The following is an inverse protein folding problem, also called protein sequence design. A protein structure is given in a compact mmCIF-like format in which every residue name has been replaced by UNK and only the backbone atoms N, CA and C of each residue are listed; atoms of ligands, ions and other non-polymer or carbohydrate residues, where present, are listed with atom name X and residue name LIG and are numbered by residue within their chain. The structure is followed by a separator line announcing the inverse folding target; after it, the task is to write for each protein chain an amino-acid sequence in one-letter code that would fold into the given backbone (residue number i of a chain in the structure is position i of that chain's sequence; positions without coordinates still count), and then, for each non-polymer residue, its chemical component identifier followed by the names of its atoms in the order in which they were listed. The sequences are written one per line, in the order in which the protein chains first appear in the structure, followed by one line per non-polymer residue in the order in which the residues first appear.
data_IF_779874709268
#
_entry.id   IF_779874709268
#
_cell.length_a   1.000
_cell.length_b   1.000
_cell.length_c   1.000
_cell.angle_alpha   90.00
_cell.angle_beta   90.00
_cell.angle_gamma   90.00
#
_symmetry.space_group_name_H-M   'P 1'
#
loop_
_entity.id
_entity.type
_entity.pdbx_description
1 polymer ?
#
# COMPACT_ATOMS: atom_id res chain seq x y z
N UNK A 1 18.25 -39.81 -4.31
CA UNK A 1 18.95 -39.33 -2.70
C UNK A 1 18.89 -37.95 -2.68
N UNK A 2 19.58 -37.35 -3.60
CA UNK A 2 19.87 -36.30 -3.62
C UNK A 2 18.66 -35.32 -3.76
N UNK A 3 17.42 -35.62 -4.01
CA UNK A 3 16.53 -34.71 -4.05
C UNK A 3 16.05 -34.72 -2.38
N UNK A 4 15.90 -35.83 -2.07
CA UNK A 4 15.73 -35.64 -0.10
C UNK A 4 16.62 -35.15 0.62
N UNK A 5 18.21 -35.24 0.38
CA UNK A 5 18.86 -34.42 1.15
C UNK A 5 18.98 -32.73 1.10
N UNK A 6 18.57 -32.46 -0.02
CA UNK A 6 18.34 -31.18 -0.63
C UNK A 6 17.14 -30.54 0.60
N UNK A 7 16.05 -31.10 0.33
CA UNK A 7 15.10 -30.93 1.02
C UNK A 7 15.33 -30.86 2.70
N UNK A 8 15.93 -31.77 3.12
CA UNK A 8 16.20 -31.41 4.51
C UNK A 8 17.12 -30.39 5.08
N UNK A 9 18.26 -30.12 3.86
CA UNK A 9 19.02 -29.14 4.41
C UNK A 9 18.21 -27.63 4.54
N UNK A 10 17.50 -27.74 3.25
CA UNK A 10 16.32 -26.48 3.16
C UNK A 10 15.52 -26.22 4.56
N UNK A 11 14.90 -27.59 5.08
CA UNK A 11 14.10 -27.60 6.40
C UNK A 11 14.90 -27.50 7.39
N UNK A 12 15.59 -27.68 7.57
CA UNK A 12 16.59 -27.55 8.92
C UNK A 12 17.58 -25.83 8.82
N UNK A 13 17.56 -25.29 7.47
CA UNK A 13 17.97 -24.15 7.54
C UNK A 13 16.77 -23.12 7.61
N UNK A 14 15.61 -23.40 7.28
CA UNK A 14 14.48 -22.85 7.75
C UNK A 14 14.17 -23.03 9.29
N UNK A 15 14.46 -24.05 10.24
CA UNK A 15 14.16 -24.20 11.27
C UNK A 15 15.11 -22.93 12.13
N UNK A 16 16.06 -23.21 11.37
CA UNK A 16 17.44 -22.17 12.04
C UNK A 16 16.92 -20.54 11.93
N UNK A 17 16.62 -20.12 10.91
CA UNK A 17 15.96 -18.97 10.85
C UNK A 17 15.43 -18.31 11.45
N UNK A 18 13.94 -19.27 11.78
CA UNK A 18 13.09 -18.98 12.53
C UNK A 18 13.29 -19.26 14.34
N UNK A 19 14.27 -20.29 14.49
CA UNK A 19 14.79 -20.16 15.72
C UNK A 19 15.72 -19.00 16.05
N UNK A 20 15.77 -18.07 15.51
CA UNK A 20 16.86 -17.10 15.57
C UNK A 20 16.35 -15.57 15.56
N UNK A 21 14.96 -15.71 14.92
CA UNK A 21 13.94 -14.72 15.03
C UNK A 21 13.22 -14.95 16.37
N UNK A 22 13.28 -15.72 16.76
CA UNK A 22 12.34 -16.11 18.10
C UNK A 22 13.59 -15.72 19.39
N UNK A 23 14.48 -16.44 18.79
CA UNK A 23 15.87 -15.87 20.27
C UNK A 23 16.23 -14.19 20.55
N UNK A 24 16.20 -14.18 18.92
CA UNK A 24 16.16 -12.38 18.92
C UNK A 24 15.60 -11.54 19.79
N UNK A 25 14.31 -12.06 19.28
CA UNK A 25 13.22 -11.40 19.67
C UNK A 25 13.29 -11.39 21.63
N UNK A 26 13.16 -12.64 22.06
CA UNK A 26 13.41 -12.87 23.45
C UNK A 26 14.49 -11.81 23.75
N UNK A 27 15.49 -11.33 23.57
CA UNK A 27 17.07 -11.28 23.52
C UNK A 27 16.73 -9.26 23.66
N UNK A 28 15.60 -8.98 23.07
CA UNK A 28 15.02 -7.71 22.63
C UNK A 28 16.04 -6.75 21.74
N UNK A 29 16.46 -7.86 20.71
CA UNK A 29 17.53 -7.36 19.43
C UNK A 29 16.56 -7.62 18.28
N UNK A 30 15.84 -6.23 18.35
CA UNK A 30 14.92 -6.36 17.29
C UNK A 30 15.64 -5.87 15.40
N UNK A 31 16.98 -5.78 15.43
CA UNK A 31 17.51 -5.62 14.28
C UNK A 31 18.36 -7.44 13.80
N UNK A 32 18.17 -7.51 14.93
CA UNK A 32 18.74 -9.15 14.43
C UNK A 32 17.48 -10.19 14.29
N UNK A 33 17.02 -10.01 15.08
CA UNK A 33 15.36 -10.27 14.66
C UNK A 33 14.80 -10.09 13.16
N UNK A 34 14.88 -8.78 12.73
CA UNK A 34 14.73 -8.23 11.65
C UNK A 34 14.94 -9.15 10.17
N UNK A 35 16.97 -8.97 10.39
CA UNK A 35 17.58 -9.79 9.80
C UNK A 35 17.50 -10.90 9.41
N UNK A 36 17.24 -11.61 10.14
CA UNK A 36 16.93 -13.24 10.96
C UNK A 36 15.66 -13.71 9.78
N UNK A 37 14.81 -12.74 9.91
CA UNK A 37 13.39 -12.96 9.27
C UNK A 37 13.44 -12.50 7.74
N UNK A 38 14.71 -11.53 7.00
CA UNK A 38 14.68 -11.48 6.08
C UNK A 38 15.52 -12.72 5.34
N UNK A 39 15.84 -13.15 6.29
CA UNK A 39 16.75 -14.38 5.74
C UNK A 39 15.88 -15.42 5.31
N UNK A 40 14.98 -15.73 6.15
CA UNK A 40 13.47 -16.86 6.22
C UNK A 40 12.89 -16.57 5.01
N UNK A 41 12.20 -15.11 5.13
CA UNK A 41 11.34 -14.82 3.84
C UNK A 41 12.12 -14.94 2.10
N UNK A 42 13.65 -14.89 2.32
CA UNK A 42 14.22 -15.14 0.87
C UNK A 42 14.37 -16.86 1.18
N UNK A 43 14.61 -17.48 1.77
CA UNK A 43 14.58 -19.21 1.53
C UNK A 43 13.27 -19.97 1.73
N UNK A 44 12.48 -18.70 1.66
CA UNK A 44 10.88 -19.40 1.66
C UNK A 44 10.36 -18.88 0.34
N UNK A 45 11.22 -17.87 -0.20
CA UNK A 45 10.75 -17.55 -1.75
C UNK A 45 10.00 -16.43 -1.34
N UNK A 46 9.28 -15.71 -0.36
CA UNK A 46 8.89 -14.58 0.01
C UNK A 46 9.36 -13.16 -0.20
N UNK A 47 10.41 -13.10 -0.63
CA UNK A 47 11.17 -11.81 -0.44
C UNK A 47 11.44 -11.79 -2.36
N UNK A 48 11.30 -10.07 -2.76
CA UNK A 48 11.60 -9.68 -4.02
C UNK A 48 13.35 -9.61 -3.73
N UNK A 49 13.71 -11.08 -4.59
CA UNK A 49 15.04 -11.10 -4.85
C UNK A 49 15.17 -10.85 -6.56
N UNK A 50 15.90 -10.25 -6.99
CA UNK A 50 16.47 -9.99 -8.56
C UNK A 50 16.46 -11.91 -9.14
N UNK A 51 16.84 -13.06 -8.55
CA UNK A 51 16.77 -14.26 -8.73
C UNK A 51 15.16 -14.78 -8.63
N UNK A 52 14.66 -14.75 -10.01
CA UNK A 52 13.38 -15.86 -9.80
C UNK A 52 13.01 -17.15 -9.84
N UNK A 53 13.14 -16.86 -8.00
CA UNK A 53 12.49 -18.22 -7.52
C UNK A 53 11.01 -17.80 -7.89
N UNK A 54 10.57 -19.60 -7.64
CA UNK A 54 8.99 -19.56 -8.13
C UNK A 54 8.68 -19.43 -6.77
N UNK A 55 7.26 -18.35 -6.64
CA UNK A 55 6.60 -17.87 -5.02
C UNK A 55 6.21 -19.13 -5.12
N UNK A 56 6.39 -19.63 -3.57
CA UNK A 56 5.65 -20.42 -2.95
C UNK A 56 4.51 -19.88 -2.65
N UNK A 57 3.04 -20.61 -3.53
CA UNK A 57 1.51 -20.05 -3.11
C UNK A 57 1.05 -20.03 -1.69
N UNK A 58 2.24 -20.87 -1.02
CA UNK A 58 1.43 -21.91 0.54
C UNK A 58 2.68 -21.56 1.60
N UNK A 59 3.21 -20.41 2.33
CA UNK A 59 3.53 -19.72 3.08
C UNK A 59 3.45 -20.62 4.58
N UNK A 60 4.17 -21.19 5.60
CA UNK A 60 3.77 -21.89 6.82
C UNK A 60 3.09 -20.75 7.71
N UNK A 61 2.13 -21.32 8.58
CA UNK A 61 1.30 -20.62 9.59
C UNK A 61 2.59 -19.74 10.37
N UNK A 62 3.40 -19.86 10.84
CA UNK A 62 4.55 -19.55 11.79
C UNK A 62 4.89 -18.38 11.10
N UNK A 63 5.40 -18.35 9.83
CA UNK A 63 5.60 -17.23 8.76
C UNK A 63 4.92 -16.00 9.15
N UNK A 64 3.49 -16.49 8.86
CA UNK A 64 2.18 -15.24 8.76
C UNK A 64 2.29 -14.52 10.36
N UNK A 65 2.74 -15.36 10.99
CA UNK A 65 2.83 -14.85 12.51
C UNK A 65 3.71 -13.74 13.17
N UNK A 66 4.81 -14.62 12.29
CA UNK A 66 6.17 -13.27 12.09
C UNK A 66 5.68 -12.11 11.93
N UNK A 67 5.47 -12.35 10.53
CA UNK A 67 5.10 -10.99 9.54
C UNK A 67 4.15 -10.05 10.00
N UNK A 68 3.41 -10.92 10.50
CA UNK A 68 1.76 -10.42 11.50
C UNK A 68 2.64 -9.44 12.65
N UNK A 69 3.71 -9.69 13.51
CA UNK A 69 4.62 -8.99 14.50
C UNK A 69 5.18 -7.81 13.89
N UNK A 70 6.26 -7.98 12.77
CA UNK A 70 6.81 -6.92 12.44
C UNK A 70 5.55 -5.57 11.70
N UNK A 71 4.43 -6.09 11.13
CA UNK A 71 3.66 -5.17 10.96
C UNK A 71 2.75 -4.82 11.72
N UNK A 72 2.69 -5.00 12.84
CA UNK A 72 2.45 -4.77 14.09
C UNK A 72 3.57 -3.37 14.83
N UNK A 73 5.08 -3.59 14.22
CA UNK A 73 5.66 -2.97 15.06
C UNK A 73 6.25 -1.38 13.84
N UNK A 74 5.85 -2.16 12.63
CA UNK A 74 5.71 -1.16 12.16
C UNK A 74 4.69 -0.05 12.01
N UNK A 75 3.61 -0.16 12.32
CA UNK A 75 2.19 -0.17 13.00
C UNK A 75 2.58 1.55 13.80
N UNK A 76 3.44 0.93 14.81
CA UNK A 76 3.79 1.26 16.11
C UNK A 76 4.44 2.89 15.83
N UNK A 77 5.60 2.15 15.19
CA UNK A 77 6.80 3.16 14.29
C UNK A 77 5.97 4.26 14.03
N UNK A 78 5.06 4.13 12.96
CA UNK A 78 4.38 5.28 12.49
C UNK A 78 3.77 5.84 13.41
N UNK A 79 3.24 5.26 14.35
CA UNK A 79 1.92 6.12 15.47
C UNK A 79 3.45 6.83 16.41
N UNK A 80 4.34 6.45 16.31
CA UNK A 80 5.18 7.76 17.10
C UNK A 80 5.59 8.67 16.50
N UNK A 81 5.89 8.20 14.60
CA UNK A 81 6.13 9.45 13.81
C UNK A 81 5.17 10.28 13.73
N UNK A 82 4.21 9.28 13.96
CA UNK A 82 2.61 10.50 13.82
C UNK A 82 2.27 10.03 11.74
N UNK A 83 2.50 8.84 11.18
CA UNK A 83 2.34 9.09 10.11
C UNK A 83 1.52 8.37 9.73
N UNK A 84 0.18 8.39 8.67
CA UNK A 84 0.54 9.65 7.80
C UNK A 84 -0.25 10.77 8.85
N UNK A 85 -0.03 12.24 7.47
CA UNK A 85 -0.39 13.20 8.50
C UNK A 85 -1.90 13.22 7.54
N UNK A 86 -2.97 13.14 8.09
CA UNK A 86 -4.64 13.67 8.13
C UNK A 86 -4.32 14.94 8.47
N UNK A 87 -4.18 15.60 8.68
CA UNK A 87 -4.43 17.15 8.85
C UNK A 87 -3.18 17.92 8.96
N UNK A 88 -3.11 19.11 8.63
CA UNK A 88 -1.96 20.17 8.53
C UNK A 88 -1.21 20.36 10.65
N UNK A 89 -0.42 20.54 10.39
CA UNK A 89 0.63 20.32 11.94
C UNK A 89 1.71 21.10 11.86
N UNK A 90 1.59 22.44 12.84
CA UNK A 90 2.70 23.41 12.96
C UNK A 90 4.14 22.10 12.87
N UNK A 91 5.29 22.71 12.23
CA UNK A 91 6.08 21.87 12.63
C UNK A 91 7.36 21.21 11.48
N UNK A 92 6.98 20.36 10.37
CA UNK A 92 7.73 20.76 9.19
C UNK A 92 8.39 21.81 8.61
N UNK A 93 7.81 23.33 8.74
CA UNK A 93 8.38 24.46 7.49
C UNK A 93 8.97 25.22 7.97
N UNK A 94 9.77 24.79 9.95
CA UNK A 94 10.62 25.32 10.50
C UNK A 94 11.71 24.64 10.84
N UNK A 95 13.02 24.80 9.90
CA UNK A 95 14.20 24.47 9.59
C UNK A 95 14.79 23.15 10.55
N UNK A 96 15.62 22.78 8.81
CA UNK A 96 16.56 21.95 9.37
C UNK A 96 17.38 20.79 10.64
N UNK A 97 15.77 20.46 11.00
CA UNK A 97 16.00 19.21 12.03
C UNK A 97 15.34 17.90 11.68
N UNK A 98 15.42 16.85 12.01
CA UNK A 98 14.69 15.62 11.63
C UNK A 98 14.27 15.57 12.97
N UNK A 99 12.32 15.82 12.88
CA UNK A 99 11.10 15.80 14.04
C UNK A 99 11.46 14.29 14.76
N UNK A 100 12.05 13.60 14.14
CA UNK A 100 12.33 12.10 14.58
C UNK A 100 13.62 11.68 15.42
N UNK A 101 13.15 11.03 16.49
CA UNK A 101 14.55 10.56 17.19
C UNK A 101 14.85 9.10 16.15
N UNK A 102 16.11 9.75 16.43
CA UNK A 102 17.27 8.25 15.30
C UNK A 102 16.81 7.31 15.32
N UNK A 103 16.47 6.37 16.40
CA UNK A 103 16.44 4.86 16.90
C UNK A 103 15.08 5.01 16.35
N UNK A 104 14.10 5.68 16.13
CA UNK A 104 12.99 5.76 15.28
C UNK A 104 13.07 5.40 13.80
N UNK A 105 13.42 6.53 13.52
CA UNK A 105 13.89 6.93 12.15
C UNK A 105 14.69 5.67 11.42
N UNK A 106 16.02 5.19 12.22
CA UNK A 106 17.08 3.83 11.81
C UNK A 106 15.36 2.46 11.57
N UNK A 107 14.82 2.72 12.53
CA UNK A 107 13.73 1.26 12.89
C UNK A 107 12.96 1.76 11.72
N UNK A 108 12.22 2.56 11.49
CA UNK A 108 11.41 3.06 10.03
C UNK A 108 11.90 2.57 9.19
N UNK A 109 13.26 3.33 8.54
CA UNK A 109 13.86 2.65 7.48
C UNK A 109 14.03 1.13 7.19
N UNK A 110 14.55 0.56 8.21
CA UNK A 110 14.52 -0.85 8.25
C UNK A 110 13.08 -1.76 8.07
N UNK A 111 12.29 -1.29 8.62
CA UNK A 111 11.11 -2.25 8.59
C UNK A 111 10.69 -1.45 7.20
N UNK A 112 10.34 -0.76 6.58
CA UNK A 112 9.97 -0.21 5.80
C UNK A 112 10.66 -1.03 4.47
N UNK A 113 12.14 -1.03 4.20
CA UNK A 113 12.71 -1.57 3.56
C UNK A 113 12.60 -3.07 3.89
N UNK A 114 12.37 -4.11 4.64
CA UNK A 114 12.07 -5.29 4.85
C UNK A 114 10.78 -5.31 4.27
N UNK A 115 9.69 -4.59 4.68
CA UNK A 115 8.25 -4.97 3.75
C UNK A 115 8.00 -4.45 2.81
N UNK A 116 8.79 -3.18 2.33
CA UNK A 116 8.33 -3.79 1.08
C UNK A 116 8.57 -4.48 0.12
N UNK A 117 9.36 -5.35 0.05
CA UNK A 117 10.47 -6.67 -0.63
C UNK A 117 9.87 -7.85 -0.37
N UNK A 118 8.44 -8.00 0.87
CA UNK A 118 7.97 -8.56 1.16
C UNK A 118 7.16 -9.26 -0.37
N UNK A 119 6.53 -10.45 -0.78
CA UNK A 119 5.54 -10.99 -1.34
C UNK A 119 4.52 -11.39 -0.62
N UNK A 120 2.89 -10.69 -0.99
CA UNK A 120 2.10 -10.95 -0.62
C UNK A 120 1.10 -11.95 -1.36
N UNK A 121 0.45 -12.65 -1.29
CA UNK A 121 -0.41 -13.40 -2.01
C UNK A 121 -1.56 -12.55 -2.33
N UNK A 122 -1.80 -12.23 -3.63
CA UNK A 122 -3.21 -11.39 -4.18
C UNK A 122 -2.66 -9.72 -3.76
N UNK A 123 -1.55 -9.52 -3.87
CA UNK A 123 -0.87 -7.93 -3.58
C UNK A 123 -1.39 -7.55 -5.43
N UNK A 124 -1.60 -5.93 -5.48
CA UNK A 124 -1.87 -5.48 -7.06
C UNK A 124 -1.12 -5.62 -6.96
N UNK A 125 -1.23 -5.53 -8.97
CA UNK A 125 -0.21 -5.67 -10.04
C UNK A 125 -0.60 -4.63 -10.78
N UNK A 126 0.49 -4.51 -11.61
CA UNK A 126 0.51 -3.29 -12.48
C UNK A 126 0.74 -2.33 -12.21
N UNK A 127 -0.46 -0.84 -12.75
CA UNK A 127 -0.14 0.58 -12.46
C UNK A 127 -0.73 0.83 -11.05
N UNK A 128 -1.41 -0.50 -10.12
CA UNK A 128 -1.83 -0.72 -9.17
C UNK A 128 -0.47 -0.97 -7.98
N UNK A 129 0.41 -1.36 -8.22
CA UNK A 129 1.01 -2.10 -7.59
C UNK A 129 1.68 -1.42 -6.04
N UNK A 130 1.30 -1.48 -5.13
CA UNK A 130 1.85 -1.08 -4.54
C UNK A 130 2.86 -1.73 -3.25
N UNK A 131 3.65 -1.39 -2.06
CA UNK A 131 4.69 -2.54 -1.33
C UNK A 131 3.74 -2.73 -0.21
N UNK A 132 4.00 -3.44 0.78
CA UNK A 132 3.32 -3.88 1.66
C UNK A 132 3.52 -2.82 2.60
N UNK A 133 4.72 -2.22 2.49
CA UNK A 133 4.68 -1.33 3.81
C UNK A 133 3.95 -0.06 3.36
N UNK A 134 3.74 0.58 2.18
CA UNK A 134 3.16 1.59 1.76
C UNK A 134 1.57 0.92 1.96
N UNK A 135 1.04 0.17 2.16
CA UNK A 135 -0.14 -0.33 1.98
C UNK A 135 -0.37 -0.09 3.70
N UNK A 136 0.42 -0.59 4.51
CA UNK A 136 0.14 -0.01 5.93
C UNK A 136 0.37 1.38 6.31
N UNK A 137 0.91 1.98 5.65
CA UNK A 137 0.99 3.62 5.93
C UNK A 137 -0.44 4.02 5.10
N UNK A 138 -0.62 3.57 4.26
CA UNK A 138 -2.52 4.09 3.99
C UNK A 138 -3.62 3.40 4.44
N UNK A 139 -3.45 2.53 5.71
CA UNK A 139 -4.21 1.61 5.73
C UNK A 139 -4.97 3.36 6.76
N UNK A 140 -4.68 3.70 7.55
CA UNK A 140 -5.74 5.34 7.92
C UNK A 140 -6.14 6.09 7.30
N UNK A 141 -5.64 5.78 6.18
CA UNK A 141 -6.14 7.38 5.08
C UNK A 141 -7.57 6.47 4.17
N UNK A 142 -7.38 4.81 3.88
CA UNK A 142 -8.01 4.29 3.17
C UNK A 142 -9.06 4.38 4.01
N UNK A 143 -9.38 4.14 5.25
CA UNK A 143 -10.56 3.87 6.51
C UNK A 143 -11.56 4.89 6.30
N UNK A 144 -10.27 6.08 6.46
CA UNK A 144 -11.13 7.27 7.02
C UNK A 144 -11.64 7.98 5.29
N UNK A 145 -11.24 7.61 4.11
CA UNK A 145 -11.45 7.66 2.73
C UNK A 145 -13.19 6.41 2.56
N UNK A 146 -12.88 5.14 2.80
CA UNK A 146 -14.22 4.32 2.70
C UNK A 146 -14.97 4.64 3.59
N UNK A 147 -15.09 5.48 4.60
CA UNK A 147 -15.47 5.72 6.16
C UNK A 147 -16.65 7.24 5.17
N UNK A 148 -15.81 7.94 4.60
CA UNK A 148 -16.73 8.99 4.48
C UNK A 148 -17.18 8.98 2.73
N UNK A 149 -16.84 8.67 2.02
CA UNK A 149 -17.01 8.89 0.57
C UNK A 149 -18.05 7.34 -0.12
N UNK A 150 -18.38 6.27 0.93
CA UNK A 150 -19.53 5.29 0.63
C UNK A 150 -20.44 4.95 1.63
N UNK A 151 -21.35 4.41 1.47
CA UNK A 151 -22.78 3.92 2.14
C UNK A 151 -23.43 5.52 2.37
N UNK A 152 -24.12 5.97 3.50
CA UNK A 152 -24.99 6.68 4.01
C UNK A 152 -24.15 7.75 4.52
N UNK A 153 -23.09 8.60 4.48
CA UNK A 153 -22.77 9.56 4.70
C UNK A 153 -23.40 10.54 3.74
N UNK A 154 -23.31 11.78 5.08
CA UNK A 154 -23.57 13.20 3.92
C UNK A 154 -22.61 13.67 2.90
N UNK A 155 -21.89 12.90 3.46
CA UNK A 155 -20.05 13.45 2.70
C UNK A 155 -20.14 12.18 1.22
N UNK A 156 -20.82 11.47 0.91
CA UNK A 156 -20.71 10.74 0.11
C UNK A 156 -21.79 11.54 -1.07
N UNK A 157 -21.71 12.32 -1.90
CA UNK A 157 -22.67 13.21 -2.64
C UNK A 157 -21.99 12.79 -3.95
N UNK A 158 -22.62 12.37 -5.02
CA UNK A 158 -22.44 11.75 -6.30
C UNK A 158 -22.00 13.00 -7.15
N UNK A 159 -22.89 14.24 -7.23
CA UNK A 159 -22.71 15.35 -7.02
C UNK A 159 -21.71 16.20 -7.21
N UNK A 160 -21.21 16.14 -6.16
CA UNK A 160 -19.79 16.86 -5.19
C UNK A 160 -18.45 15.97 -5.55
N UNK A 161 -18.16 15.48 -6.76
CA UNK A 161 -16.93 14.81 -7.17
C UNK A 161 -15.54 15.50 -5.98
N UNK A 162 -15.89 16.72 -6.66
CA UNK A 162 -14.55 17.68 -5.63
C UNK A 162 -14.21 17.40 -4.40
N UNK A 163 -15.12 17.03 -3.34
CA UNK A 163 -14.99 16.30 -2.52
C UNK A 163 -13.78 15.17 -1.90
N UNK A 164 -14.71 14.29 -2.89
CA UNK A 164 -12.93 13.37 -2.49
C UNK A 164 -11.85 13.54 -3.24
N UNK A 165 -11.90 14.29 -4.35
CA UNK A 165 -10.56 14.81 -4.62
C UNK A 165 -10.43 15.70 -3.91
N UNK A 166 -10.60 16.80 -3.84
CA UNK A 166 -10.04 17.47 -2.35
C UNK A 166 -9.38 17.02 -1.26
N UNK A 167 -9.62 16.07 -0.96
CA UNK A 167 -8.91 15.47 0.37
C UNK A 167 -8.16 14.77 -0.11
N UNK A 168 -8.26 13.66 -0.98
CA UNK A 168 -7.36 12.73 -1.65
C UNK A 168 -5.65 13.87 -1.61
N UNK A 169 -6.09 15.01 -2.32
CA UNK A 169 -5.31 15.96 -3.00
C UNK A 169 -4.43 16.85 -1.68
N UNK A 170 -5.33 16.85 -0.51
CA UNK A 170 -5.20 17.35 0.50
C UNK A 170 -3.82 16.48 1.10
N UNK A 171 -4.32 15.67 1.69
CA UNK A 171 -3.26 14.45 1.97
C UNK A 171 -1.78 14.08 1.05
N UNK A 172 -2.17 14.35 -0.13
CA UNK A 172 -1.18 14.10 -1.24
C UNK A 172 -0.02 15.23 -0.95
N UNK A 173 -0.37 16.72 -0.70
CA UNK A 173 0.06 17.77 0.15
C UNK A 173 0.85 17.67 1.45
N UNK A 174 -0.12 17.40 2.32
CA UNK A 174 0.69 16.65 3.51
C UNK A 174 1.28 16.26 3.93
N UNK A 175 1.30 15.19 3.34
CA UNK A 175 2.58 14.05 3.00
C UNK A 175 4.10 14.16 2.30
N UNK A 176 3.86 15.10 0.88
CA UNK A 176 4.77 15.60 0.13
C UNK A 176 6.38 15.46 0.98
N UNK A 177 6.58 16.67 1.72
CA UNK A 177 7.87 17.15 2.09
C UNK A 177 8.26 15.80 3.29
N UNK A 178 8.05 15.19 4.01
CA UNK A 178 8.23 14.29 4.71
C UNK A 178 8.93 12.55 3.93
N UNK A 179 8.33 12.65 3.05
CA UNK A 179 7.93 11.35 1.75
C UNK A 179 9.45 12.11 1.18
N UNK A 180 9.68 12.85 0.45
CA UNK A 180 10.71 13.73 -0.31
C UNK A 180 11.94 13.78 0.24
N UNK A 181 11.70 14.10 2.42
CA UNK A 181 13.14 13.69 3.21
C UNK A 181 13.79 12.45 3.45
N UNK A 182 12.62 11.71 3.88
CA UNK A 182 13.04 10.20 3.98
C UNK A 182 13.72 9.93 2.44
N UNK A 183 12.89 10.02 1.58
CA UNK A 183 14.01 9.03 0.49
C UNK A 183 14.97 9.97 0.34
N UNK A 184 15.59 11.18 0.20
CA UNK A 184 16.56 11.46 -0.25
C UNK A 184 17.61 11.65 0.96
N UNK A 185 17.62 11.38 2.08
CA UNK A 185 18.18 11.30 3.56
C UNK A 185 18.46 10.23 3.68
N UNK A 186 17.45 9.30 4.07
CA UNK A 186 17.70 7.98 4.55
C UNK A 186 17.58 6.44 3.76
N UNK A 187 16.38 7.06 2.67
CA UNK A 187 16.74 6.23 1.20
C UNK A 187 17.27 5.80 0.31
N UNK A 188 18.47 6.09 0.46
CA UNK A 188 19.64 6.45 -0.28
C UNK A 188 19.67 5.10 -1.05
N UNK A 189 19.45 4.32 -0.93
CA UNK A 189 20.05 2.26 -1.61
C UNK A 189 18.62 2.77 -3.13
N UNK A 190 19.46 1.89 -4.44
CA UNK A 190 19.05 2.03 -5.66
C UNK A 190 17.81 1.57 -5.84
N UNK A 191 16.84 0.94 -4.76
CA UNK A 191 15.92 -0.06 -4.81
C UNK A 191 15.05 0.51 -3.50
N UNK A 192 13.78 1.08 -4.20
CA UNK A 192 12.91 0.16 -4.87
C UNK A 192 12.80 1.22 -6.23
N UNK A 193 12.36 0.32 -7.27
CA UNK A 193 12.37 0.91 -8.57
C UNK A 193 10.94 2.40 -8.77
N UNK A 194 10.28 2.43 -7.45
CA UNK A 194 8.88 4.10 -7.28
C UNK A 194 9.88 4.21 -6.30
N UNK A 195 9.79 5.72 -6.24
CA UNK A 195 10.31 7.15 -5.16
C UNK A 195 8.94 6.64 -4.49
N UNK A 196 9.74 6.38 -3.15
CA UNK A 196 8.07 6.67 -2.05
C UNK A 196 7.26 7.00 -2.09
N UNK A 197 7.65 8.83 -2.49
CA UNK A 197 6.56 9.59 -2.67
C UNK A 197 5.46 8.90 -3.61
N UNK A 198 5.82 8.66 -4.94
CA UNK A 198 4.97 8.11 -6.27
C UNK A 198 4.36 7.55 -5.61
N UNK A 199 5.06 6.24 -5.10
CA UNK A 199 4.46 4.82 -4.63
C UNK A 199 3.08 5.11 -3.50
N UNK A 200 3.33 6.75 -2.87
CA UNK A 200 1.63 6.91 -1.95
C UNK A 200 0.92 7.62 -2.74
N UNK A 201 1.12 7.80 -3.40
CA UNK A 201 0.57 8.95 -4.41
C UNK A 201 -0.35 7.80 -5.20
N UNK A 202 0.22 7.24 -5.75
CA UNK A 202 -0.37 6.28 -6.77
C UNK A 202 -1.60 5.23 -5.57
N UNK A 203 -0.97 5.07 -4.79
CA UNK A 203 -1.82 3.89 -3.11
C UNK A 203 -3.28 5.35 -3.52
N UNK A 204 -2.99 6.28 -3.20
CA UNK A 204 -4.13 7.18 -3.19
C UNK A 204 -4.82 7.50 -4.23
N UNK A 205 -4.27 7.35 -5.07
CA UNK A 205 -5.12 7.52 -6.71
C UNK A 205 -5.86 6.37 -6.79
N UNK A 206 -5.47 5.45 -6.53
CA UNK A 206 -6.07 3.88 -6.50
C UNK A 206 -7.36 4.63 -5.83
N UNK A 207 -8.10 4.77 -4.71
CA UNK A 207 -9.02 5.19 -3.99
C UNK A 207 -9.82 6.19 -4.60
N UNK A 208 -9.25 7.19 -5.53
CA UNK A 208 -10.29 7.76 -6.30
C UNK A 208 -10.94 7.32 -7.54
N UNK A 209 -9.67 6.48 -8.44
CA UNK A 209 -10.31 5.80 -9.74
C UNK A 209 -11.35 4.79 -9.04
N UNK A 210 -10.77 3.89 -7.82
CA UNK A 210 -12.28 3.02 -7.61
C UNK A 210 -13.36 4.02 -6.96
N UNK A 211 -13.58 5.00 -6.50
CA UNK A 211 -14.76 5.41 -6.42
C UNK A 211 -15.48 6.18 -7.75
N UNK A 212 -14.81 6.49 -8.13
CA UNK A 212 -14.70 6.84 -9.67
C UNK A 212 -15.79 6.15 -10.47
N UNK A 213 -14.85 4.67 -10.41
CA UNK A 213 -15.76 3.25 -11.31
C UNK A 213 -16.61 2.66 -10.80
N UNK A 214 -17.06 3.16 -8.84
CA UNK A 214 -18.41 2.89 -8.13
C UNK A 214 -19.18 4.06 -9.24
N UNK A 215 -18.98 5.59 -8.74
CA UNK A 215 -20.21 6.68 -8.81
C UNK A 215 -20.40 6.46 -10.35
N UNK A 216 -19.67 5.90 -11.24
CA UNK A 216 -20.26 5.55 -12.72
C UNK A 216 -21.04 4.72 -13.36
N UNK A 217 -20.93 3.80 -12.08
CA UNK A 217 -21.85 2.14 -12.21
C UNK A 217 -20.97 1.22 -12.94
N UNK A 218 -19.62 1.67 -12.97
CA UNK A 218 -18.61 0.59 -13.48
C UNK A 218 -18.46 -0.76 -12.98
N UNK A 219 -18.50 -0.23 -11.64
CA UNK A 219 -18.41 -1.40 -10.43
C UNK A 219 -19.90 -1.48 -9.59
N UNK A 220 -20.16 -2.72 -9.49
CA UNK A 220 -21.52 -2.90 -8.76
C UNK A 220 -21.46 -2.69 -6.93
N UNK A 221 -20.10 -2.94 -6.60
CA UNK A 221 -19.86 -2.58 -5.45
C UNK A 221 -19.07 -2.21 -4.86
N UNK A 222 -18.97 -1.30 -3.76
CA UNK A 222 -17.81 -0.60 -3.02
C UNK A 222 -16.30 -1.34 -2.59
N UNK A 223 -15.55 -1.17 -3.16
CA UNK A 223 -13.87 -1.76 -3.43
C UNK A 223 -13.56 -2.49 -1.52
N UNK A 224 -13.37 -3.52 -1.62
CA UNK A 224 -12.62 -4.08 -0.89
C UNK A 224 -11.97 -3.37 0.39
N UNK A 225 -11.32 -3.18 1.15
CA UNK A 225 -10.05 -2.44 1.63
C UNK A 225 -9.33 -3.51 1.47
N UNK A 226 -8.33 -2.82 0.58
CA UNK A 226 -6.69 -3.42 0.63
C UNK A 226 -5.44 -2.97 1.06
N UNK A 227 -5.65 -2.06 1.99
CA UNK A 227 -4.69 -1.76 2.81
C UNK A 227 -4.68 -2.56 4.79
N UNK A 228 -6.22 -2.73 4.99
CA UNK A 228 -6.34 -3.09 5.88
C UNK A 228 -6.13 -4.41 6.67
N UNK A 229 -5.79 -5.29 5.64
CA UNK A 229 -6.07 -6.59 5.97
C UNK A 229 -4.40 -7.19 5.06
N UNK A 230 -3.45 -6.96 5.18
CA UNK A 230 -2.22 -7.48 4.27
C UNK A 230 -1.55 -9.05 4.77
N UNK A 231 -2.50 -9.15 5.61
CA UNK A 231 -2.49 -10.94 5.36
C UNK A 231 -3.76 -11.79 5.28
N UNK A 232 -4.33 -11.73 4.15
CA UNK A 232 -5.12 -12.79 3.56
C UNK A 232 -4.88 -14.00 4.51
N UNK A 233 -5.80 -15.06 4.86
CA UNK A 233 -5.03 -16.27 5.10
C UNK A 233 -5.70 -16.90 4.17
N UNK A 234 -5.31 -17.78 4.03
CA UNK A 234 -4.42 -18.70 2.73
C UNK A 234 -5.89 -19.90 2.60
N UNK A 235 -7.10 -19.84 3.36
CA UNK A 235 -8.40 -20.44 3.28
C UNK A 235 -9.30 -19.77 2.50
N UNK A 236 -9.70 -18.49 2.12
CA UNK A 236 -10.47 -18.10 1.30
C UNK A 236 -9.85 -18.57 -0.37
N UNK A 237 -10.56 -19.32 -1.09
CA UNK A 237 -10.57 -19.70 -2.39
C UNK A 237 -10.51 -18.27 -3.22
N UNK A 238 -9.52 -17.42 -3.21
CA UNK A 238 -9.54 -15.92 -4.29
C UNK A 238 -9.70 -16.41 -5.64
N UNK A 239 -10.74 -16.88 -5.97
CA UNK A 239 -10.18 -17.18 -7.10
C UNK A 239 -11.31 -15.69 -7.62
N UNK A 240 -10.17 -14.95 -8.33
CA UNK A 240 -10.17 -13.38 -9.20
C UNK A 240 -9.07 -13.28 -9.91
N UNK A 241 -9.15 -13.84 -10.37
CA UNK A 241 -8.26 -14.04 -11.70
C UNK A 241 -8.02 -12.24 -12.12
N UNK A 242 -7.26 -11.30 -12.43
CA UNK A 242 -7.24 -10.12 -13.24
C UNK A 242 -7.29 -10.62 -14.51
N UNK A 243 -8.59 -11.18 -14.86
CA UNK A 243 -8.79 -11.51 -15.86
C UNK A 243 -9.65 -10.21 -16.46
N UNK A 244 -8.87 -9.83 -17.53
CA UNK A 244 -9.63 -8.76 -18.32
C UNK A 244 -11.05 -9.31 -18.66
N UNK A 245 -11.70 -9.41 -18.04
CA UNK A 245 -13.32 -10.26 -18.73
C UNK A 245 -13.80 -10.17 -17.08
N UNK A 246 -14.14 -8.84 -16.35
CA UNK A 246 -14.72 -9.40 -15.29
C UNK A 246 -16.59 -9.47 -16.46
N UNK A 247 -17.25 -10.72 -15.96
CA UNK A 247 -18.28 -10.55 -16.96
C UNK A 247 -19.43 -10.04 -16.49
N UNK A 248 -19.54 -9.13 -17.68
CA UNK A 248 -20.36 -8.12 -17.90
C UNK A 248 -21.76 -8.98 -17.64
N UNK A 249 -22.39 -8.37 -16.55
CA UNK A 249 -23.68 -8.41 -15.91
C UNK A 249 -24.54 -6.98 -15.86
N UNK A 250 -25.72 -6.66 -16.64
CA UNK A 250 -26.19 -5.88 -17.13
C UNK A 250 -26.87 -4.58 -16.47
N UNK A 251 -26.02 -4.18 -15.57
CA UNK A 251 -26.69 -3.00 -14.53
C UNK A 251 -25.46 -1.91 -15.29
N UNK A 252 -25.71 -1.68 -16.71
CA UNK A 252 -25.09 -1.01 -17.85
C UNK A 252 -24.88 0.54 -17.24
N UNK A 253 -23.73 1.52 -17.69
CA UNK A 253 -23.97 2.73 -17.47
C UNK A 253 -25.30 3.72 -17.47
N UNK A 254 -26.60 3.13 -17.85
CA UNK A 254 -27.67 3.36 -17.80
C UNK A 254 -28.33 3.28 -16.58
N UNK A 255 -27.54 3.22 -15.72
CA UNK A 255 -28.12 3.28 -13.73
C UNK A 255 -27.88 3.89 -13.01
N UNK A 256 -26.50 4.88 -13.43
CA UNK A 256 -25.69 5.91 -12.76
C UNK A 256 -26.28 7.30 -13.28
N UNK A 257 -26.93 8.19 -12.19
CA UNK A 257 -26.87 9.73 -12.70
C UNK A 257 -25.75 10.25 -13.69
N UNK A 258 -24.42 9.59 -12.96
CA UNK A 258 -23.20 10.80 -13.40
C UNK A 258 -23.26 10.22 -14.80
N UNK A 259 -23.61 8.75 -15.20
CA UNK A 259 -23.40 8.52 -16.90
C UNK A 259 -24.73 8.50 -17.76
N UNK A 260 -25.70 9.24 -16.90
CA UNK A 260 -26.84 9.24 -17.88
C UNK A 260 -27.29 11.13 -17.98
N UNK A 261 -26.71 11.80 -16.91
CA UNK A 261 -26.73 13.08 -16.87
C UNK A 261 -25.82 14.07 -17.41
N UNK A 262 -25.70 14.50 -18.55
CA UNK A 262 -24.41 15.36 -19.36
C UNK A 262 -23.98 16.25 -18.47
N UNK A 263 -24.83 16.98 -17.44
CA UNK A 263 -24.36 18.40 -16.82
C UNK A 263 -23.35 17.55 -15.26
N UNK A 264 -24.12 16.67 -14.99
CA UNK A 264 -23.62 15.98 -13.72
C UNK A 264 -21.57 15.37 -14.24
N UNK A 265 -22.16 14.29 -15.39
CA UNK A 265 -20.73 14.36 -16.27
C UNK A 265 -19.49 15.20 -16.72
N UNK A 266 -20.17 16.21 -17.46
CA UNK A 266 -19.52 17.80 -17.72
C UNK A 266 -18.85 18.10 -16.53
N UNK A 267 -19.72 18.56 -14.85
CA UNK A 267 -19.09 18.74 -13.92
C UNK A 267 -17.87 17.44 -13.35
N UNK A 268 -18.20 16.67 -13.31
CA UNK A 268 -16.89 15.18 -13.07
C UNK A 268 -16.00 15.33 -13.82
N UNK A 269 -16.03 15.66 -14.99
CA UNK A 269 -14.58 15.62 -16.23
C UNK A 269 -13.95 17.13 -15.46
N UNK A 270 -14.74 18.22 -15.52
CA UNK A 270 -13.83 19.23 -15.22
C UNK A 270 -12.97 19.46 -13.80
N UNK A 271 -14.15 18.48 -12.69
CA UNK A 271 -13.04 18.33 -11.35
C UNK A 271 -11.92 17.20 -11.91
N UNK A 272 -12.23 16.57 -12.50
CA UNK A 272 -11.02 15.39 -12.72
C UNK A 272 -9.74 16.29 -13.41
N UNK A 273 -10.43 17.05 -14.41
CA UNK A 273 -9.25 17.85 -14.97
C UNK A 273 -8.42 19.27 -13.96
N UNK A 274 -9.13 19.54 -13.85
CA UNK A 274 -8.14 20.29 -12.02
C UNK A 274 -7.42 19.15 -11.23
N UNK A 275 -8.08 18.55 -10.89
CA UNK A 275 -7.43 17.29 -9.72
C UNK A 275 -6.11 16.61 -11.08
N UNK A 276 -6.05 16.77 -12.10
CA UNK A 276 -4.98 16.14 -13.11
C UNK A 276 -3.75 17.33 -13.49
N UNK A 277 -4.37 18.40 -13.35
CA UNK A 277 -3.60 19.53 -13.31
C UNK A 277 -2.56 19.77 -12.04
N UNK A 278 -2.96 19.31 -10.75
CA UNK A 278 -2.81 19.41 -9.29
C UNK A 278 -1.54 18.18 -9.53
N UNK A 279 -2.27 17.17 -9.64
CA UNK A 279 -0.97 15.64 -10.04
C UNK A 279 0.46 16.25 -10.62
N UNK A 280 0.06 17.17 -11.69
CA UNK A 280 1.32 17.48 -12.41
C UNK A 280 2.17 18.70 -11.67
N UNK A 281 1.29 19.36 -11.14
CA UNK A 281 2.42 20.43 -10.19
C UNK A 281 2.86 19.40 -9.15
N UNK A 282 2.14 18.65 -8.44
CA UNK A 282 2.71 17.40 -7.74
C UNK A 282 3.89 16.60 -8.63
N UNK A 283 4.66 16.51 -9.87
CA UNK A 283 4.99 16.12 -10.54
C UNK A 283 4.88 14.21 -10.19
N UNK A 284 3.53 13.74 -10.67
CA UNK A 284 3.46 12.43 -10.30
C UNK A 284 3.34 11.90 -11.96
N UNK A 285 4.06 10.75 -12.06
CA UNK A 285 4.72 10.97 -13.49
C UNK A 285 3.45 10.48 -14.07
N UNK A 286 3.47 10.74 -15.40
CA UNK A 286 2.48 10.48 -16.62
C UNK A 286 2.47 8.77 -17.35
N UNK A 287 2.73 7.84 -16.89
CA UNK A 287 3.15 6.51 -17.24
C UNK A 287 2.11 5.59 -15.83
N UNK A 288 1.90 6.70 -14.35
CA UNK A 288 1.15 5.96 -13.47
C UNK A 288 -0.03 5.72 -14.12
N UNK A 289 -0.91 5.38 -13.00
CA UNK A 289 -2.20 5.39 -13.29
C UNK A 289 -2.41 6.37 -13.33
N UNK A 290 -3.91 6.98 -13.40
CA UNK A 290 -4.15 8.06 -13.79
C UNK A 290 -6.13 8.16 -13.36
N UNK A 291 -6.86 9.25 -12.74
CA UNK A 291 -7.85 9.02 -12.68
C UNK A 291 -8.76 9.72 -14.15
N UNK A 292 -7.70 9.90 -14.80
CA UNK A 292 -8.49 10.46 -16.49
C UNK A 292 -8.19 9.02 -17.28
N UNK A 293 -8.15 8.09 -16.63
CA UNK A 293 -7.94 6.87 -17.19
C UNK A 293 -9.25 5.72 -17.10
N UNK A 294 -9.88 6.40 -16.26
CA UNK A 294 -11.38 5.96 -16.25
C UNK A 294 -12.48 6.36 -16.74
#
# INVERSE_FOLDING_TARGET
MEKKLRALEIQETLSRYRSEVDAARVLGNADMALDAFTHLSRHLGAYNDCSSGDFHSHLPPYYYAMLASFINEFKNVLTCMGLPKIRSSPGWETGDSCLWDEHILKRFCKLYHVLSNIRIPGALTGRRAISLAMRIILEKLEKRFLFNFYGSRLTNMIEKPEWYLTEVQTWMVLNDQWLTWIQDEHLRCPLPSTPLRVEFMRGLIGFVVDKMKFDLGLIAKPPKSYCSDPLLPANKPQFGRVDEASKEHPYGLDSSPLATDPDLFGHLIDEVLNFENRLDGLCYPVHELRPVDV
#
